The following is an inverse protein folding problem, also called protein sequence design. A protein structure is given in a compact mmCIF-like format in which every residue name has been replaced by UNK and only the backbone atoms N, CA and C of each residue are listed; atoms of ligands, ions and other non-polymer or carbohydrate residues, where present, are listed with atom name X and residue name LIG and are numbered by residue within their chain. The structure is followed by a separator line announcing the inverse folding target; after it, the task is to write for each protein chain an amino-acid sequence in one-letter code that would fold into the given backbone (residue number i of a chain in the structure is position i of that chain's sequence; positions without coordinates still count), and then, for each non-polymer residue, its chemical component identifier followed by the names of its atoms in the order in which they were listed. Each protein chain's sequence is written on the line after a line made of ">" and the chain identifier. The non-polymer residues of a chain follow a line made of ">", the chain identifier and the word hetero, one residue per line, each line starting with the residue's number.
data_IF_678130568321
#
_entry.id   IF_678130568321
#
_cell.length_a   1.000
_cell.length_b   1.000
_cell.length_c   1.000
_cell.angle_alpha   90.00
_cell.angle_beta   90.00
_cell.angle_gamma   90.00
#
_symmetry.space_group_name_H-M   'P 1'
#
loop_
_entity.id
_entity.type
_entity.pdbx_description
1 polymer ?
#
# COMPACT_ATOMS: atom_id res chain seq x y z
N UNK A 1 -1.41 6.73 26.50
CA UNK A 1 -1.54 6.50 25.06
C UNK A 1 -0.84 4.58 24.86
N UNK A 2 -1.72 3.93 24.69
CA UNK A 2 -1.24 2.79 24.83
C UNK A 2 -0.81 2.31 23.58
N UNK A 3 0.43 1.42 23.03
CA UNK A 3 0.80 1.19 21.87
C UNK A 3 0.25 -0.16 21.65
N UNK A 4 0.11 -0.78 20.82
CA UNK A 4 0.39 -2.51 19.62
C UNK A 4 -1.07 -2.98 20.64
N UNK A 5 -2.33 -1.53 20.35
CA UNK A 5 -3.40 -1.87 20.74
C UNK A 5 -4.68 -1.72 19.69
N UNK A 6 -4.94 -2.03 19.53
CA UNK A 6 -6.67 -1.79 18.69
C UNK A 6 -8.19 -1.70 19.43
N UNK A 7 -8.67 -0.26 19.28
CA UNK A 7 -9.52 0.21 20.26
C UNK A 7 -10.96 -0.13 19.03
N UNK A 8 -11.86 -0.80 19.54
CA UNK A 8 -13.53 -0.76 19.20
C UNK A 8 -14.41 0.39 19.54
N UNK A 9 -13.74 1.40 18.23
CA UNK A 9 -14.28 2.32 17.99
C UNK A 9 -14.40 3.24 17.15
N UNK A 10 -15.32 4.61 16.45
CA UNK A 10 -14.59 5.16 15.78
C UNK A 10 -13.81 6.07 15.58
N UNK A 11 -13.23 5.57 14.35
CA UNK A 11 -11.73 6.44 14.05
C UNK A 11 -11.48 7.43 14.35
N UNK A 12 -12.11 8.44 13.71
CA UNK A 12 -12.48 10.52 14.33
C UNK A 12 -12.54 10.33 16.13
N UNK A 13 -13.31 9.33 16.52
CA UNK A 13 -13.42 9.88 18.29
C UNK A 13 -11.99 9.27 18.70
N UNK A 14 -11.74 8.59 18.08
CA UNK A 14 -10.39 7.72 18.54
C UNK A 14 -8.70 8.50 18.71
N UNK A 15 -9.31 8.90 16.97
CA UNK A 15 -7.73 10.05 16.96
C UNK A 15 -7.68 11.09 18.01
N UNK A 16 -8.92 11.34 17.77
CA UNK A 16 -9.08 12.93 19.00
C UNK A 16 -8.20 12.84 20.21
N UNK A 17 -8.48 11.92 20.70
CA UNK A 17 -7.83 11.22 21.75
C UNK A 17 -6.20 10.99 22.21
N UNK A 18 -5.78 10.85 20.47
CA UNK A 18 -4.20 11.14 20.81
C UNK A 18 -3.57 12.68 20.86
N UNK A 19 -2.69 12.68 21.47
CA UNK A 19 -1.67 13.70 21.59
C UNK A 19 -1.39 13.61 19.92
N UNK A 20 -0.67 15.01 19.88
CA UNK A 20 -0.56 15.93 18.68
C UNK A 20 0.88 15.18 18.39
N UNK A 21 1.93 15.04 16.93
CA UNK A 21 2.73 14.27 16.83
C UNK A 21 3.30 13.44 17.53
N UNK A 22 2.44 12.23 17.68
CA UNK A 22 2.75 10.87 18.39
C UNK A 22 3.27 9.93 17.71
N UNK A 23 2.69 9.82 15.91
CA UNK A 23 2.98 8.98 15.34
C UNK A 23 3.76 8.95 14.53
N UNK A 24 4.63 8.14 13.97
CA UNK A 24 5.50 7.82 12.81
C UNK A 24 5.11 7.47 11.37
N UNK A 25 3.92 6.66 11.48
CA UNK A 25 3.63 6.58 10.21
C UNK A 25 2.19 6.01 10.14
N UNK A 26 1.50 6.71 9.09
CA UNK A 26 -0.22 5.71 8.94
C UNK A 26 -0.08 4.98 7.78
N UNK A 27 -1.00 3.58 7.89
CA UNK A 27 -0.48 2.79 6.49
C UNK A 27 -2.34 2.44 6.72
N UNK A 28 -2.83 2.50 5.57
CA UNK A 28 -4.16 2.44 5.86
C UNK A 28 -5.07 2.17 4.05
N UNK A 29 -6.15 1.72 4.52
CA UNK A 29 -7.31 1.32 3.50
C UNK A 29 -8.73 1.74 4.10
N UNK A 30 -9.35 3.17 4.33
CA UNK A 30 -10.40 3.16 4.29
C UNK A 30 -11.64 2.31 3.83
N UNK A 31 -12.76 2.15 4.25
CA UNK A 31 -14.00 1.48 3.14
C UNK A 31 -14.45 2.28 2.05
N UNK A 32 -14.59 2.16 1.27
CA UNK A 32 -14.60 2.08 -0.67
C UNK A 32 -16.04 2.93 -0.94
N UNK A 33 -15.80 4.32 -1.22
CA UNK A 33 -16.77 4.88 -2.02
C UNK A 33 -17.94 3.82 -2.63
N UNK A 34 -19.84 3.75 -1.95
CA UNK A 34 -20.57 2.88 -2.30
C UNK A 34 -20.19 1.37 -2.71
N UNK A 35 -18.82 0.76 -2.24
CA UNK A 35 -18.54 -0.54 -2.43
C UNK A 35 -19.40 -1.81 -1.22
N UNK A 36 -19.28 -1.35 0.01
CA UNK A 36 -19.90 -2.30 1.11
C UNK A 36 -20.49 -1.29 2.09
N UNK A 37 -21.54 -2.43 2.75
CA UNK A 37 -22.01 -2.16 3.46
C UNK A 37 -21.47 -2.86 4.91
N UNK A 38 -20.66 -2.15 6.01
CA UNK A 38 -20.23 -3.42 7.13
C UNK A 38 -21.74 -3.71 7.78
N UNK A 39 -22.91 -3.56 7.96
CA UNK A 39 -23.56 -3.11 8.83
C UNK A 39 -23.34 -2.63 10.00
N UNK A 40 -22.80 -1.55 10.45
CA UNK A 40 -22.03 -0.77 11.30
C UNK A 40 -22.65 0.72 11.59
N UNK A 41 -23.49 1.59 12.40
CA UNK A 41 -23.58 2.69 12.37
C UNK A 41 -22.43 3.36 12.40
N UNK A 42 -22.84 4.69 11.56
CA UNK A 42 -21.80 5.50 11.35
C UNK A 42 -20.27 4.96 10.52
N UNK A 43 -20.57 3.98 9.74
CA UNK A 43 -19.54 3.67 9.00
C UNK A 43 -19.28 4.56 7.99
N UNK A 44 -18.16 4.87 7.01
CA UNK A 44 -17.97 5.56 5.94
C UNK A 44 -17.83 4.70 4.98
N UNK A 45 -18.00 5.10 3.49
CA UNK A 45 -18.19 4.55 1.97
C UNK A 45 -19.93 4.54 1.73
N UNK A 46 -20.87 5.02 2.54
CA UNK A 46 -22.77 5.14 2.14
C UNK A 46 -22.50 6.45 2.10
N UNK A 47 -21.79 7.44 1.98
CA UNK A 47 -22.45 8.67 1.96
C UNK A 47 -23.45 8.84 0.66
N UNK A 48 -23.90 9.87 0.40
CA UNK A 48 -24.91 10.20 -0.63
C UNK A 48 -24.18 10.38 -1.85
N UNK A 49 -23.27 11.19 -1.75
CA UNK A 49 -21.96 11.00 -2.67
C UNK A 49 -20.76 11.44 -2.71
N UNK A 50 -20.20 10.99 -3.76
CA UNK A 50 -18.61 10.94 -3.79
C UNK A 50 -17.98 12.03 -3.03
N UNK A 51 -18.76 13.28 -3.02
CA UNK A 51 -18.24 14.78 -2.21
C UNK A 51 -18.20 14.69 -1.02
N UNK A 52 -19.23 14.14 -0.56
CA UNK A 52 -19.63 13.64 0.72
C UNK A 52 -18.66 13.02 1.99
N UNK A 53 -17.88 11.73 0.86
CA UNK A 53 -17.48 10.99 1.25
C UNK A 53 -16.03 11.63 1.18
N UNK A 54 -15.48 11.92 0.05
CA UNK A 54 -14.36 12.85 0.44
C UNK A 54 -14.18 13.83 1.62
N UNK A 55 -15.71 14.29 2.13
CA UNK A 55 -15.47 15.71 2.97
C UNK A 55 -15.03 14.76 4.34
N UNK A 56 -15.78 13.80 4.56
CA UNK A 56 -15.74 12.48 5.63
C UNK A 56 -14.38 12.19 5.90
N UNK A 57 -13.74 11.92 4.54
CA UNK A 57 -12.06 11.14 4.42
C UNK A 57 -11.40 12.59 5.06
N UNK A 58 -11.32 13.67 4.65
CA UNK A 58 -10.96 14.69 5.01
C UNK A 58 -10.97 15.24 6.22
N UNK A 59 -12.17 15.02 6.91
CA UNK A 59 -11.92 14.83 8.70
C UNK A 59 -11.60 13.87 9.29
N UNK A 60 -11.57 12.30 8.83
CA UNK A 60 -10.61 11.84 9.14
C UNK A 60 -8.84 11.56 9.20
N UNK A 61 -8.34 12.60 8.28
CA UNK A 61 -7.15 12.69 8.01
C UNK A 61 -6.78 13.96 8.21
N UNK A 62 -7.39 14.83 8.07
CA UNK A 62 -6.90 16.02 9.16
C UNK A 62 -6.64 16.17 10.87
N UNK A 63 -7.40 14.84 11.57
CA UNK A 63 -6.87 14.39 12.64
C UNK A 63 -5.55 13.56 12.68
N UNK A 64 -5.55 12.58 11.51
CA UNK A 64 -3.69 11.45 11.23
C UNK A 64 -3.05 12.46 11.37
N UNK A 65 -3.29 13.72 10.34
CA UNK A 65 -2.08 14.65 10.13
C UNK A 65 -1.90 15.83 11.16
N UNK A 66 -2.58 15.44 12.40
CA UNK A 66 -2.49 16.27 13.48
C UNK A 66 -1.38 15.73 13.91
N UNK A 67 -1.83 14.37 14.65
CA UNK A 67 -1.34 12.78 15.24
C UNK A 67 -0.05 12.61 14.60
N UNK A 68 0.11 12.44 13.12
CA UNK A 68 1.61 12.45 12.67
C UNK A 68 2.93 13.52 12.82
N UNK A 69 3.99 12.53 13.36
CA UNK A 69 5.02 14.00 13.92
C UNK A 69 5.51 14.46 12.55
N UNK A 70 6.60 15.38 12.87
CA UNK A 70 7.19 16.27 12.02
C UNK A 70 7.39 15.62 10.45
N UNK A 71 7.77 14.86 10.26
CA UNK A 71 8.52 13.39 9.61
C UNK A 71 7.98 12.40 9.41
N UNK A 72 6.52 12.72 9.56
CA UNK A 72 5.53 11.31 9.49
C UNK A 72 5.19 11.33 8.17
N UNK A 73 4.43 9.97 8.04
CA UNK A 73 4.14 9.50 6.32
C UNK A 73 2.54 9.08 6.48
N UNK A 74 1.84 9.19 5.23
CA UNK A 74 0.60 8.01 5.19
C UNK A 74 1.05 8.20 4.08
N UNK A 75 0.30 6.54 4.36
CA UNK A 75 0.12 5.40 3.20
C UNK A 75 -0.95 5.24 2.56
N UNK A 76 -1.88 5.76 1.78
CA UNK A 76 -3.34 5.81 1.40
C UNK A 76 -3.67 5.02 0.67
N UNK A 77 -4.32 3.99 0.75
CA UNK A 77 -5.03 2.83 -0.76
C UNK A 77 -6.13 2.93 -0.92
N UNK A 78 -6.39 3.09 -2.02
CA UNK A 78 -7.55 3.71 -2.29
C UNK A 78 -8.47 3.06 -3.70
N UNK A 79 -9.27 2.37 -4.09
CA UNK A 79 -9.87 1.70 -5.24
C UNK A 79 -10.87 2.75 -5.63
N UNK A 80 -11.14 2.91 -7.08
CA UNK A 80 -11.72 3.49 -7.88
C UNK A 80 -13.08 3.00 -7.76
N UNK A 81 -13.93 3.96 -8.37
CA UNK A 81 -15.58 3.20 -8.99
C UNK A 81 -16.35 3.69 -10.27
N UNK A 82 -17.62 3.85 -10.48
CA UNK A 82 -17.76 4.12 -11.72
C UNK A 82 -19.31 4.88 -11.41
N UNK A 83 -19.42 5.85 -12.19
CA UNK A 83 -21.02 6.34 -11.81
C UNK A 83 -22.01 5.67 -12.62
N UNK A 84 -22.86 5.01 -11.78
CA UNK A 84 -24.08 4.17 -12.30
C UNK A 84 -24.84 2.83 -11.35
N UNK A 85 -26.20 2.61 -11.42
CA UNK A 85 -26.41 2.49 -10.60
C UNK A 85 -26.44 0.88 -10.99
N UNK A 86 -25.65 0.06 -9.84
CA UNK A 86 -25.44 -1.55 -10.18
C UNK A 86 -26.86 -1.71 -9.65
N UNK A 87 -27.33 -2.02 -11.00
CA UNK A 87 -28.81 -3.38 -11.31
C UNK A 87 -27.75 -4.35 -11.32
N UNK A 88 -27.20 -4.74 -10.04
CA UNK A 88 -27.00 -6.42 -10.28
C UNK A 88 -28.01 -7.02 -10.65
N UNK A 89 -28.32 -8.12 -11.77
CA UNK A 89 -28.78 -9.02 -12.09
C UNK A 89 -29.03 -10.11 -11.42
N UNK A 90 -29.98 -9.98 -10.51
CA UNK A 90 -30.62 -10.87 -9.66
C UNK A 90 -30.94 -12.35 -9.66
N UNK A 91 -31.33 -12.20 -11.14
CA UNK A 91 -31.83 -13.23 -12.05
C UNK A 91 -30.71 -14.83 -11.73
N UNK A 92 -29.39 -14.61 -12.05
CA UNK A 92 -28.04 -15.34 -12.38
C UNK A 92 -27.30 -15.98 -11.60
N UNK A 93 -27.94 -15.43 -10.21
CA UNK A 93 -26.98 -16.42 -9.26
C UNK A 93 -28.01 -17.17 -8.15
N UNK A 94 -27.63 -18.45 -8.66
CA UNK A 94 -28.42 -19.55 -8.11
C UNK A 94 -27.62 -20.08 -6.75
N UNK A 95 -26.67 -19.04 -5.92
CA UNK A 95 -26.25 -19.10 -4.67
C UNK A 95 -26.42 -18.50 -3.84
N UNK A 96 -27.41 -19.34 -2.39
CA UNK A 96 -27.49 -18.45 -1.45
C UNK A 96 -26.61 -18.06 -1.29
N UNK A 97 -25.15 -18.49 -0.97
CA UNK A 97 -24.40 -17.58 0.10
C UNK A 97 -23.77 -16.15 -0.04
N UNK A 98 -24.28 -15.79 -1.10
CA UNK A 98 -23.56 -14.52 -2.17
C UNK A 98 -25.11 -13.12 -1.76
N UNK A 99 -25.89 -14.10 -1.59
CA UNK A 99 -27.51 -12.84 -1.60
C UNK A 99 -27.15 -12.48 -0.01
N UNK A 100 -26.19 -13.08 0.98
CA UNK A 100 -26.61 -12.00 2.21
C UNK A 100 -25.84 -10.62 2.50
N UNK A 101 -25.30 -10.32 1.60
CA UNK A 101 -24.09 -9.21 1.59
C UNK A 101 -25.62 -8.01 1.03
N UNK A 102 -25.53 -6.93 1.98
CA UNK A 102 -26.59 -6.04 1.81
C UNK A 102 -26.27 -5.45 0.92
N UNK A 103 -26.59 -5.34 -0.79
CA UNK A 103 -26.14 -4.24 -1.71
C UNK A 103 -26.38 -3.19 -1.55
N UNK A 104 -25.85 -1.83 -1.03
CA UNK A 104 -26.11 -0.97 -1.07
C UNK A 104 -26.61 -0.13 -2.56
N UNK A 105 -27.73 0.03 -2.41
CA UNK A 105 -28.29 0.65 -4.10
C UNK A 105 -27.41 2.07 -4.48
N UNK A 106 -26.38 2.00 -4.80
CA UNK A 106 -25.36 3.03 -4.83
C UNK A 106 -25.97 3.34 -5.86
N UNK A 107 -26.78 5.54 -5.90
CA UNK A 107 -27.52 6.26 -6.14
C UNK A 107 -26.24 7.16 -7.93
N UNK A 108 -27.24 7.15 -8.92
CA UNK A 108 -26.14 8.01 -9.73
C UNK A 108 -26.09 9.17 -9.03
N UNK A 109 -24.67 9.86 -9.30
CA UNK A 109 -24.09 11.13 -8.73
C UNK A 109 -24.52 12.05 -10.03
N UNK A 110 -25.05 13.37 -9.73
CA UNK A 110 -24.90 14.05 -10.87
C UNK A 110 -24.10 15.25 -11.40
N UNK A 111 -22.69 14.84 -10.53
CA UNK A 111 -21.56 15.55 -10.64
C UNK A 111 -20.77 14.96 -11.71
N UNK A 112 -21.23 13.29 -12.00
CA UNK A 112 -20.48 12.99 -13.51
C UNK A 112 -21.26 12.21 -14.77
N UNK A 113 -21.10 11.91 -15.56
CA UNK A 113 -22.39 11.01 -16.29
C UNK A 113 -22.57 9.93 -15.75
N UNK A 114 -23.25 9.05 -16.17
CA UNK A 114 -23.27 7.63 -15.99
C UNK A 114 -22.19 6.85 -16.92
N UNK A 115 -21.35 5.90 -16.04
CA UNK A 115 -20.25 5.30 -16.73
C UNK A 115 -19.49 5.91 -16.63
N UNK A 116 -19.06 7.33 -16.39
CA UNK A 116 -17.86 7.82 -16.22
C UNK A 116 -17.04 6.64 -14.93
N UNK A 117 -15.75 6.78 -15.23
CA UNK A 117 -14.75 6.61 -14.12
C UNK A 117 -15.07 8.03 -13.14
N UNK A 118 -15.52 7.72 -11.39
CA UNK A 118 -15.77 9.01 -10.74
C UNK A 118 -14.22 9.80 -10.18
N UNK A 119 -13.35 9.07 -10.01
CA UNK A 119 -11.83 9.46 -9.84
C UNK A 119 -11.71 9.60 -7.90
N UNK A 120 -11.87 8.81 -7.55
CA UNK A 120 -12.38 8.68 -6.08
C UNK A 120 -10.89 8.87 -5.19
N UNK A 121 -10.00 8.18 -5.70
CA UNK A 121 -8.63 8.19 -5.34
C UNK A 121 -7.80 9.53 -5.14
N UNK A 122 -8.23 9.77 -6.73
CA UNK A 122 -7.20 11.45 -7.30
C UNK A 122 -7.85 12.77 -6.43
N UNK A 123 -9.45 11.90 -6.36
CA UNK A 123 -9.75 13.54 -5.96
C UNK A 123 -9.85 13.19 -3.86
N UNK A 124 -9.54 12.13 -3.32
CA UNK A 124 -9.21 12.25 -1.87
C UNK A 124 -7.75 12.46 -1.89
N UNK A 125 -6.51 12.43 -3.19
CA UNK A 125 -4.98 13.16 -3.16
C UNK A 125 -5.11 14.58 -3.21
N UNK A 126 -6.14 15.09 -3.90
CA UNK A 126 -6.47 16.65 -4.00
C UNK A 126 -6.66 17.37 -2.67
N UNK A 127 -7.76 16.76 -2.03
CA UNK A 127 -8.35 16.89 -0.79
C UNK A 127 -7.86 17.04 0.06
N UNK A 128 -6.90 16.11 0.41
CA UNK A 128 -5.81 16.01 1.69
C UNK A 128 -4.58 17.02 1.52
N UNK A 129 -4.03 17.33 0.08
CA UNK A 129 -3.12 17.97 -0.11
C UNK A 129 -3.41 19.57 -0.50
N UNK A 130 -4.56 20.15 -0.66
CA UNK A 130 -5.13 21.23 -0.74
C UNK A 130 -6.04 21.71 0.20
N UNK A 131 -6.41 20.90 1.12
CA UNK A 131 -7.15 21.23 2.38
C UNK A 131 -6.67 20.90 3.38
N UNK A 132 -6.02 19.99 3.53
CA UNK A 132 -5.31 19.81 5.03
C UNK A 132 -3.72 19.97 4.78
N UNK A 133 -3.18 20.23 3.78
CA UNK A 133 -1.41 19.96 3.84
C UNK A 133 -0.66 19.61 3.83
N UNK A 134 -1.09 18.21 3.17
CA UNK A 134 -0.27 16.97 2.86
C UNK A 134 0.48 17.37 1.82
N UNK A 135 1.81 16.70 1.90
CA UNK A 135 3.20 16.99 0.65
C UNK A 135 2.24 15.77 -0.03
N UNK A 136 1.81 15.63 -1.13
CA UNK A 136 1.72 14.62 -1.90
C UNK A 136 3.14 14.21 -2.88
N UNK A 137 3.60 13.08 -2.58
CA UNK A 137 5.16 12.39 -2.82
C UNK A 137 5.33 11.31 -4.01
N UNK A 138 3.65 10.69 -3.90
CA UNK A 138 4.03 9.31 -5.15
C UNK A 138 2.65 9.15 -5.02
N UNK A 139 2.48 8.52 -6.70
CA UNK A 139 1.21 7.69 -6.53
C UNK A 139 1.33 6.48 -6.83
N UNK A 140 1.45 5.49 -5.97
CA UNK A 140 1.58 4.03 -6.33
C UNK A 140 0.48 3.19 -7.18
N UNK A 141 1.02 2.33 -8.27
CA UNK A 141 0.43 1.39 -8.64
C UNK A 141 0.27 0.38 -8.09
N UNK A 142 -0.76 -0.32 -7.44
CA UNK A 142 -0.85 -1.69 -7.12
C UNK A 142 -1.67 -2.29 -8.29
N UNK A 143 -0.78 -3.00 -9.11
CA UNK A 143 -1.15 -4.11 -9.68
C UNK A 143 -1.05 -5.46 -9.32
N UNK A 144 -2.66 -6.09 -9.89
CA UNK A 144 -3.18 -7.28 -9.13
C UNK A 144 -3.29 -8.10 -10.35
N UNK A 145 -2.32 -9.03 -10.46
CA UNK A 145 -2.57 -9.99 -11.65
C UNK A 145 -3.48 -10.90 -11.46
N UNK A 146 -3.72 -11.18 -10.51
CA UNK A 146 -5.16 -11.90 -10.18
C UNK A 146 -6.41 -11.41 -10.43
N UNK A 147 -6.49 -10.16 -10.51
CA UNK A 147 -7.50 -9.21 -10.37
C UNK A 147 -9.15 -10.12 -10.71
N UNK A 148 -10.61 -10.27 -10.06
CA UNK A 148 -11.60 -10.41 -10.74
C UNK A 148 -11.92 -10.35 -11.60
N UNK A 149 -12.28 -10.93 -12.76
CA UNK A 149 -12.74 -10.71 -14.22
C UNK A 149 -13.97 -9.85 -13.98
N UNK A 150 -14.13 -9.42 -14.86
CA UNK A 150 -15.48 -7.84 -15.05
C UNK A 150 -16.51 -8.41 -16.11
N UNK A 151 -17.56 -8.48 -16.26
CA UNK A 151 -18.06 -9.10 -17.79
C UNK A 151 -19.10 -7.73 -18.28
N UNK A 152 -17.58 -6.48 -18.33
CA UNK A 152 -17.75 -5.37 -19.01
C UNK A 152 -17.01 -5.75 -20.54
N UNK A 153 -17.85 -4.76 -21.74
CA UNK A 153 -17.56 -5.27 -22.62
C UNK A 153 -16.97 -3.95 -23.56
N UNK A 154 -17.39 -2.64 -22.68
CA UNK A 154 -17.29 -1.48 -23.38
C UNK A 154 -15.86 -0.23 -22.74
N UNK A 155 -15.45 -1.56 -21.76
CA UNK A 155 -14.24 -0.59 -21.20
C UNK A 155 -13.12 -1.71 -21.03
N UNK A 156 -11.79 -1.88 -20.06
CA UNK A 156 -10.90 -2.36 -19.97
C UNK A 156 -11.58 -3.22 -18.68
N UNK A 157 -11.31 -4.18 -17.97
CA UNK A 157 -11.11 -4.72 -16.71
C UNK A 157 -10.26 -4.15 -16.03
N UNK A 158 -10.46 -3.53 -14.70
CA UNK A 158 -9.99 -2.59 -13.83
C UNK A 158 -9.21 -3.75 -12.94
N UNK A 159 -7.66 -3.48 -13.16
CA UNK A 159 -6.63 -4.35 -12.68
C UNK A 159 -5.51 -3.57 -11.65
N UNK A 160 -6.19 -2.68 -11.29
CA UNK A 160 -5.22 -1.76 -10.20
C UNK A 160 -6.01 -1.14 -9.23
N UNK A 161 -5.62 -0.75 -8.07
CA UNK A 161 -6.09 0.18 -7.10
C UNK A 161 -4.29 0.81 -6.70
N UNK A 162 -4.67 2.13 -6.62
CA UNK A 162 -3.64 3.58 -5.80
C UNK A 162 -3.14 3.21 -4.25
N UNK A 163 -1.80 3.58 -4.23
CA UNK A 163 -1.25 4.01 -2.96
C UNK A 163 -0.57 5.40 -3.02
N UNK A 164 -1.38 6.43 -2.38
CA UNK A 164 -0.55 7.42 -1.98
C UNK A 164 0.61 7.62 -1.30
N UNK A 165 1.68 7.85 -1.39
CA UNK A 165 2.52 8.18 -0.51
C UNK A 165 2.39 9.92 -0.41
N UNK A 166 2.25 10.09 1.04
CA UNK A 166 1.67 11.51 1.58
C UNK A 166 2.47 11.80 3.11
N UNK A 167 2.95 13.01 3.18
CA UNK A 167 3.95 13.55 4.18
C UNK A 167 3.54 14.56 4.75
N UNK A 168 3.63 14.87 5.78
CA UNK A 168 3.59 16.15 6.97
C UNK A 168 4.54 17.34 6.48
N UNK A 169 5.76 17.33 6.46
CA UNK A 169 6.60 17.92 5.83
C UNK A 169 7.54 17.41 4.53
N UNK A 170 7.99 18.58 4.01
CA UNK A 170 8.75 18.32 2.72
C UNK A 170 10.16 17.14 3.22
N UNK A 171 10.55 17.64 4.10
CA UNK A 171 11.73 16.46 5.24
C UNK A 171 10.75 15.84 6.00
N UNK A 172 10.58 14.76 5.10
CA UNK A 172 10.33 13.35 6.15
C UNK A 172 11.19 11.66 6.35
N UNK A 173 10.63 11.25 6.77
CA UNK A 173 11.45 10.05 6.78
C UNK A 173 11.18 8.73 6.32
N UNK A 174 11.91 8.27 5.18
CA UNK A 174 12.23 7.26 4.12
C UNK A 174 13.13 6.79 3.91
N UNK A 175 13.09 5.37 4.69
CA UNK A 175 14.04 4.53 4.38
C UNK A 175 13.64 3.62 3.43
N UNK A 176 14.72 4.36 2.44
CA UNK A 176 14.78 3.70 0.84
C UNK A 176 15.55 2.70 0.98
N UNK A 177 17.15 2.20 1.81
CA UNK A 177 17.30 1.27 1.70
C UNK A 177 16.63 0.05 2.26
N UNK A 178 15.54 -0.39 3.07
CA UNK A 178 14.70 -0.95 3.68
C UNK A 178 14.19 -1.67 2.27
N UNK A 179 13.79 -0.64 1.19
CA UNK A 179 12.77 -1.23 0.05
C UNK A 179 13.44 -1.20 -0.92
N UNK A 180 14.77 -1.55 -1.18
CA UNK A 180 15.24 -1.74 -2.53
C UNK A 180 15.08 -2.98 -3.49
N UNK A 181 14.67 -3.11 -4.42
CA UNK A 181 14.80 -4.27 -5.42
C UNK A 181 15.47 -4.75 -6.10
N UNK A 182 15.86 -5.98 -6.22
CA UNK A 182 16.96 -6.36 -7.00
C UNK A 182 16.65 -5.92 -8.98
N UNK A 183 17.71 -4.98 -9.09
CA UNK A 183 17.77 -4.32 -10.74
C UNK A 183 17.53 -5.63 -11.53
N UNK A 184 16.46 -4.93 -12.65
CA UNK A 184 16.07 -6.26 -13.46
C UNK A 184 16.75 -5.42 -14.70
N UNK A 185 16.66 -6.68 -15.44
CA UNK A 185 17.61 -5.90 -17.42
C UNK A 185 18.90 -6.79 -17.51
N UNK A 186 19.14 -7.46 -16.07
CA UNK A 186 20.25 -8.06 -16.00
C UNK A 186 20.65 -10.04 -17.02
N UNK A 187 21.38 -9.36 -17.90
CA UNK A 187 21.78 -10.48 -18.56
C UNK A 187 22.31 -11.63 -18.59
N UNK A 188 22.78 -11.46 -17.59
CA UNK A 188 23.73 -12.73 -16.67
C UNK A 188 25.11 -12.39 -16.79
N UNK A 189 26.06 -11.43 -17.64
CA UNK A 189 27.02 -11.66 -17.82
C UNK A 189 27.90 -10.94 -16.69
N UNK A 190 29.08 -11.18 -16.59
CA UNK A 190 29.72 -10.49 -15.40
C UNK A 190 30.43 -9.38 -15.79
N UNK A 191 30.03 -8.10 -15.82
CA UNK A 191 29.98 -7.03 -15.99
C UNK A 191 30.16 -6.10 -15.26
N UNK A 192 30.95 -5.05 -15.19
CA UNK A 192 30.98 -3.41 -14.29
C UNK A 192 29.84 -2.53 -14.84
N UNK A 193 29.39 -2.24 -13.95
CA UNK A 193 28.63 -0.99 -14.58
C UNK A 193 29.33 0.32 -14.08
N UNK A 194 29.64 1.11 -14.68
CA UNK A 194 29.64 2.56 -13.80
C UNK A 194 28.67 3.43 -13.57
N UNK A 195 28.12 3.57 -12.70
CA UNK A 195 27.40 4.92 -13.02
C UNK A 195 28.06 6.01 -11.93
N UNK A 196 28.07 7.06 -12.54
CA UNK A 196 28.83 8.12 -11.80
C UNK A 196 30.45 7.37 -11.84
N UNK A 197 31.10 7.72 -10.79
CA UNK A 197 32.35 7.53 -10.44
C UNK A 197 32.19 6.42 -9.47
N UNK A 198 31.00 5.70 -9.71
CA UNK A 198 31.40 4.43 -8.85
C UNK A 198 31.07 3.10 -9.67
N UNK A 199 31.96 2.01 -9.87
CA UNK A 199 31.53 0.98 -10.56
C UNK A 199 31.05 -0.20 -10.09
N UNK A 200 30.07 -0.79 -10.09
CA UNK A 200 29.11 -1.81 -9.83
C UNK A 200 29.53 -2.90 -10.85
N UNK A 201 29.67 -4.40 -9.59
CA UNK A 201 29.87 -5.68 -10.50
C UNK A 201 28.22 -6.31 -11.09
N UNK A 202 28.02 -6.79 -12.34
CA UNK A 202 26.86 -7.23 -12.11
C UNK A 202 27.39 -8.53 -12.37
N UNK A 203 26.42 -9.45 -11.85
CA UNK A 203 26.59 -11.04 -11.48
C UNK A 203 26.05 -11.24 -12.71
N UNK A 204 26.85 -12.37 -13.50
CA UNK A 204 26.03 -12.93 -15.16
C UNK A 204 24.79 -13.96 -14.15
N UNK A 205 23.70 -13.85 -14.52
CA UNK A 205 22.72 -14.91 -15.21
C UNK A 205 22.83 -16.03 -16.09
N UNK A 206 23.30 -17.29 -16.26
CA UNK A 206 23.35 -18.49 -17.01
C UNK A 206 21.72 -18.16 -17.66
N UNK A 207 21.95 -18.29 -18.98
CA UNK A 207 20.50 -18.16 -19.87
C UNK A 207 19.71 -16.95 -19.80
N UNK A 208 20.97 -16.19 -20.93
CA UNK A 208 19.74 -15.53 -21.57
C UNK A 208 20.85 -15.25 -23.18
N UNK A 209 20.03 -15.80 -24.19
CA UNK A 209 20.61 -15.46 -25.55
C UNK A 209 19.87 -13.87 -26.07
N UNK A 210 19.93 -13.14 -25.38
CA UNK A 210 19.51 -11.62 -25.39
C UNK A 210 20.58 -11.06 -26.07
N UNK A 211 20.49 -10.35 -27.16
CA UNK A 211 21.31 -9.50 -27.85
C UNK A 211 21.25 -8.36 -26.94
N UNK A 212 22.81 -7.62 -26.16
CA UNK A 212 22.66 -6.30 -25.56
C UNK A 212 21.95 -5.30 -26.01
N UNK A 213 20.73 -4.90 -25.28
CA UNK A 213 20.00 -3.57 -25.75
C UNK A 213 20.54 -2.90 -25.56
N UNK A 214 21.23 -2.07 -26.41
CA UNK A 214 22.00 -0.73 -26.54
C UNK A 214 20.61 0.43 -26.04
N UNK A 215 21.05 0.54 -24.69
CA UNK A 215 20.51 1.86 -23.63
C UNK A 215 20.47 2.98 -24.54
N UNK A 216 19.63 3.55 -25.16
CA UNK A 216 19.45 5.00 -25.84
C UNK A 216 19.82 5.68 -24.72
N UNK A 217 21.23 6.52 -24.63
CA UNK A 217 21.88 7.83 -24.15
C UNK A 217 23.12 7.33 -23.68
N UNK A 218 23.82 7.97 -24.65
CA UNK A 218 25.11 8.94 -24.43
C UNK A 218 26.04 8.19 -23.58
N UNK A 219 25.82 7.15 -22.95
CA UNK A 219 27.10 6.16 -22.29
C UNK A 219 27.34 4.97 -22.42
N UNK A 220 28.69 4.57 -23.49
CA UNK A 220 28.92 3.23 -23.65
C UNK A 220 29.32 3.02 -22.40
N UNK A 221 28.84 1.62 -21.94
CA UNK A 221 29.30 0.99 -20.52
C UNK A 221 30.06 -0.01 -20.97
N UNK A 222 31.24 0.59 -20.09
CA UNK A 222 32.75 -0.14 -20.60
C UNK A 222 32.52 -1.37 -19.11
N UNK A 223 32.60 -2.66 -19.32
CA UNK A 223 33.15 -3.74 -18.65
C UNK A 223 34.57 -3.79 -18.38
N UNK A 224 35.02 -4.03 -17.20
CA UNK A 224 36.13 -4.38 -17.03
C UNK A 224 36.37 -5.77 -15.98
N UNK A 225 36.97 -6.53 -16.19
CA UNK A 225 37.32 -7.30 -15.17
C UNK A 225 37.91 -7.03 -13.68
N UNK A 226 37.45 -6.71 -12.46
CA UNK A 226 37.43 -6.75 -11.57
C UNK A 226 38.52 -7.56 -10.93
N UNK A 227 39.21 -8.44 -11.52
CA UNK A 227 40.45 -9.19 -10.90
C UNK A 227 41.42 -8.49 -10.99
N UNK A 228 42.04 -7.62 -12.04
CA UNK A 228 43.23 -6.87 -11.85
C UNK A 228 43.41 -6.08 -11.07
N UNK A 229 42.46 -5.13 -10.28
CA UNK A 229 43.00 -3.93 -10.05
C UNK A 229 42.60 -3.99 -8.40
N UNK A 230 42.91 -5.01 -7.69
CA UNK A 230 43.21 -5.17 -6.07
C UNK A 230 41.99 -4.51 -5.41
N UNK A 231 41.17 -3.96 -5.98
CA UNK A 231 40.07 -3.25 -5.36
C UNK A 231 38.86 -4.14 -4.64
N UNK A 232 38.67 -4.16 -3.40
CA UNK A 232 37.38 -5.09 -3.22
C UNK A 232 36.03 -4.15 -3.71
N UNK A 233 35.35 -4.82 -4.05
CA UNK A 233 33.92 -3.95 -4.72
C UNK A 233 33.78 -3.33 -3.01
N UNK A 234 33.15 -2.12 -3.50
CA UNK A 234 32.27 -1.37 -1.98
C UNK A 234 31.50 -2.16 -1.92
N UNK A 235 30.97 -3.06 -0.93
CA UNK A 235 29.61 -3.44 -0.75
C UNK A 235 28.59 -3.09 0.59
N UNK A 236 28.42 -1.53 0.32
CA UNK A 236 27.57 -1.35 0.57
C UNK A 236 26.48 -0.93 -0.01
N UNK A 237 26.33 -1.34 -1.15
CA UNK A 237 25.46 -1.09 -2.19
C UNK A 237 24.44 -2.51 -2.98
N UNK A 238 25.33 -3.29 -2.42
CA UNK A 238 25.09 -4.74 -2.30
C UNK A 238 24.15 -5.30 -1.02
N UNK A 239 23.26 -5.35 -1.23
CA UNK A 239 22.01 -6.11 -0.51
C UNK A 239 21.80 -8.01 -0.75
N UNK A 240 21.81 -8.66 -0.28
CA UNK A 240 21.39 -9.76 0.00
C UNK A 240 19.87 -9.58 -0.14
N UNK A 241 19.38 -10.18 -1.09
CA UNK A 241 17.97 -10.63 -1.44
C UNK A 241 16.92 -11.63 -0.75
N UNK A 242 16.08 -11.36 0.60
CA UNK A 242 15.61 -12.91 1.19
C UNK A 242 15.41 -13.96 -0.07
N UNK A 243 15.91 -15.22 0.45
CA UNK A 243 15.59 -16.51 -0.50
C UNK A 243 16.45 -16.71 -1.52
N UNK A 244 17.66 -15.96 -1.39
CA UNK A 244 18.04 -16.11 -2.88
C UNK A 244 19.72 -16.54 -2.42
N UNK A 245 20.77 -17.64 -2.96
CA UNK A 245 21.56 -17.93 -2.57
C UNK A 245 22.57 -16.98 -2.59
N UNK A 246 23.85 -17.31 -1.65
CA UNK A 246 24.69 -15.96 -1.14
C UNK A 246 25.79 -15.42 -2.31
N UNK A 247 25.15 -15.21 -3.26
CA UNK A 247 25.16 -14.23 -4.36
C UNK A 247 24.59 -12.75 -4.02
N UNK A 248 25.69 -11.83 -3.67
CA UNK A 248 25.45 -10.31 -4.39
C UNK A 248 25.15 -9.74 -5.44
N UNK A 249 22.94 -9.53 -5.45
CA UNK A 249 22.81 -9.07 -6.50
C UNK A 249 22.56 -7.18 -6.44
N UNK A 250 23.19 -6.42 -7.73
CA UNK A 250 22.78 -5.49 -7.43
C UNK A 250 21.35 -4.79 -7.27
N UNK A 251 20.81 -4.01 -6.71
CA UNK A 251 19.76 -3.38 -6.14
C UNK A 251 19.91 -2.09 -6.67
N UNK A 252 18.43 -1.38 -6.96
CA UNK A 252 17.79 -0.49 -6.81
C UNK A 252 16.87 0.04 -6.50
N UNK A 253 16.69 1.71 -6.32
CA UNK A 253 15.62 2.00 -5.45
C UNK A 253 14.10 1.64 -6.17
N UNK A 254 12.99 1.02 -5.53
CA UNK A 254 11.84 0.29 -5.48
C UNK A 254 11.12 1.50 -6.76
N UNK A 255 10.63 0.66 -7.84
CA UNK A 255 9.78 1.42 -8.74
C UNK A 255 8.59 1.50 -7.97
N UNK A 256 7.52 2.88 -8.27
CA UNK A 256 6.20 2.74 -8.54
C UNK A 256 4.90 1.75 -8.77
N UNK A 257 5.15 1.02 -9.54
CA UNK A 257 4.36 -0.11 -9.71
C UNK A 257 4.38 -1.22 -9.23
N UNK A 258 3.74 -1.63 -8.37
CA UNK A 258 3.94 -3.09 -7.27
C UNK A 258 2.93 -4.07 -8.02
N UNK A 259 3.71 -5.39 -8.28
CA UNK A 259 2.31 -6.53 -8.99
C UNK A 259 2.28 -7.40 -7.54
N UNK A 260 1.72 -7.69 -6.91
CA UNK A 260 1.15 -8.07 -5.88
C UNK A 260 -0.03 -8.72 -6.19
N UNK A 261 -0.21 -10.05 -5.97
CA UNK A 261 -1.49 -10.91 -5.59
C UNK A 261 -2.15 -10.50 -4.71
N UNK A 262 -4.18 -10.34 -5.05
CA UNK A 262 -4.69 -10.41 -3.90
C UNK A 262 -5.26 -11.86 -3.26
N UNK A 263 -5.29 -12.05 -1.66
CA UNK A 263 -4.98 -13.27 -1.17
C UNK A 263 -6.11 -13.55 -0.38
N UNK A 264 -7.30 -14.16 -0.58
CA UNK A 264 -8.19 -14.66 0.52
C UNK A 264 -7.89 -14.80 1.68
N UNK A 265 -8.47 -14.05 2.82
CA UNK A 265 -8.08 -14.27 4.18
C UNK A 265 -9.58 -15.07 4.27
N UNK A 266 -9.11 -16.24 4.90
CA UNK A 266 -10.57 -17.47 5.20
C UNK A 266 -10.85 -16.64 6.66
N UNK A 267 -10.57 -16.22 7.27
CA UNK A 267 -11.25 -15.51 8.41
C UNK A 267 -12.03 -14.18 8.45
N UNK A 268 -11.81 -13.58 7.42
CA UNK A 268 -12.55 -12.03 6.85
C UNK A 268 -13.97 -12.33 5.50
N UNK A 269 -14.52 -11.89 6.19
CA UNK A 269 -15.92 -12.07 5.33
C UNK A 269 -15.66 -11.17 3.79
N UNK A 270 -14.61 -10.13 3.79
CA UNK A 270 -14.43 -9.28 2.81
C UNK A 270 -12.45 -9.04 2.29
N UNK A 271 -12.39 -8.98 1.40
CA UNK A 271 -10.70 -8.81 0.60
C UNK A 271 -10.05 -7.45 1.73
N UNK A 272 -8.75 -8.15 1.96
CA UNK A 272 -8.04 -6.93 2.75
C UNK A 272 -6.79 -7.26 1.83
N UNK A 273 -5.89 -6.22 2.13
CA UNK A 273 -5.02 -5.49 1.43
C UNK A 273 -3.65 -7.18 1.78
N UNK A 274 -2.50 -7.70 0.76
CA UNK A 274 -1.78 -8.55 1.21
C UNK A 274 -0.61 -7.67 2.43
N UNK A 275 -0.29 -8.67 3.33
CA UNK A 275 1.12 -8.09 3.99
C UNK A 275 2.20 -7.42 2.98
N UNK A 276 2.45 -8.11 1.79
CA UNK A 276 3.13 -8.10 0.97
C UNK A 276 3.23 -6.49 0.23
N UNK A 277 1.80 -6.18 0.17
CA UNK A 277 1.61 -4.93 -0.56
C UNK A 277 2.27 -3.96 0.41
N UNK A 278 1.86 -4.07 2.05
CA UNK A 278 2.05 -2.58 2.87
C UNK A 278 3.46 -2.92 3.56
N UNK A 279 4.18 -4.14 3.80
CA UNK A 279 5.43 -4.36 4.35
C UNK A 279 6.36 -3.15 3.53
N UNK A 280 6.41 -2.77 2.40
CA UNK A 280 7.06 -1.53 1.77
C UNK A 280 7.03 -0.41 2.54
N UNK A 281 5.55 -0.06 3.02
CA UNK A 281 4.95 1.17 3.64
C UNK A 281 5.42 1.36 4.86
N UNK A 282 5.74 0.06 5.10
CA UNK A 282 5.98 0.41 6.98
C UNK A 282 7.52 0.45 6.83
N UNK A 283 8.01 -0.53 5.94
CA UNK A 283 9.94 -0.63 6.44
C UNK A 283 10.42 1.18 5.89
N UNK A 284 9.46 1.50 4.96
CA UNK A 284 9.83 2.81 4.25
C UNK A 284 9.65 3.80 5.75
N UNK A 285 8.20 3.75 5.59
CA UNK A 285 7.50 4.82 6.63
C UNK A 285 7.99 5.20 7.84
N UNK A 286 8.31 4.07 8.67
CA UNK A 286 8.14 3.81 9.72
C UNK A 286 9.97 3.48 10.18
N UNK A 287 10.73 4.12 11.31
CA UNK A 287 11.60 3.36 11.90
C UNK A 287 11.45 2.70 12.79
N UNK A 288 12.16 1.81 13.13
CA UNK A 288 12.37 0.73 14.18
C UNK A 288 11.99 1.38 15.60
N UNK A 289 11.01 0.26 16.07
CA UNK A 289 10.32 0.65 17.34
C UNK A 289 9.39 2.08 17.59
N UNK A 290 9.21 2.42 16.27
CA UNK A 290 8.17 3.73 15.60
C UNK A 290 6.85 3.14 15.99
N UNK A 291 5.63 3.75 15.52
CA UNK A 291 4.09 3.74 15.94
C UNK A 291 3.64 3.68 14.72
N UNK A 292 3.03 2.73 14.07
CA UNK A 292 2.15 2.49 12.57
C UNK A 292 0.97 2.85 13.36
N UNK A 293 0.32 3.81 12.43
CA UNK A 293 -1.18 3.74 12.71
C UNK A 293 -2.22 3.40 11.64
N UNK A 294 -3.53 3.20 12.10
CA UNK A 294 -4.03 2.22 10.90
C UNK A 294 -5.36 2.50 11.31
N UNK A 295 -6.13 3.85 10.89
CA UNK A 295 -7.52 3.92 11.56
C UNK A 295 -8.50 3.42 11.21
N UNK A 296 -8.83 2.72 10.41
CA UNK A 296 -9.54 1.28 9.97
C UNK A 296 -9.15 -0.47 9.77
N UNK A 297 -8.46 -0.69 10.60
CA UNK A 297 -7.84 -1.66 11.03
C UNK A 297 -8.08 -3.04 10.30
N UNK A 298 -9.39 -3.14 10.08
CA UNK A 298 -10.29 -4.31 9.68
C UNK A 298 -9.72 -5.84 10.14
N UNK A 299 -8.84 -6.34 9.15
CA UNK A 299 -8.60 -7.70 10.07
C UNK A 299 -7.73 -7.65 10.39
N UNK A 300 -7.05 -6.89 10.39
CA UNK A 300 -5.32 -6.65 11.38
C UNK A 300 -4.20 -6.65 10.55
N UNK A 301 -3.99 -6.67 9.17
CA UNK A 301 -2.96 -6.81 8.83
C UNK A 301 -1.93 -5.89 8.82
N UNK A 302 -2.16 -4.34 8.82
CA UNK A 302 -1.69 -3.51 9.52
C UNK A 302 -1.16 -3.81 10.71
N UNK A 303 -1.01 -4.22 11.90
CA UNK A 303 -0.63 -4.45 12.88
C UNK A 303 0.37 -5.47 12.72
N UNK A 304 0.04 -6.78 12.18
CA UNK A 304 0.49 -8.13 11.98
C UNK A 304 1.92 -7.36 11.15
N UNK A 305 2.19 -6.84 10.25
CA UNK A 305 2.75 -6.18 9.46
C UNK A 305 4.02 -5.68 10.11
N UNK A 306 3.44 -4.45 11.26
CA UNK A 306 4.30 -3.84 12.19
C UNK A 306 4.93 -4.52 13.19
N UNK A 307 4.59 -5.40 14.01
CA UNK A 307 4.99 -6.20 15.21
C UNK A 307 5.75 -7.27 14.34
N UNK A 308 5.94 -7.95 13.22
CA UNK A 308 6.96 -8.52 12.45
C UNK A 308 7.99 -7.92 12.25
N UNK A 309 7.68 -6.94 11.70
CA UNK A 309 9.12 -5.76 11.63
C UNK A 309 9.70 -4.75 12.21
N UNK A 310 9.48 -4.93 13.96
CA UNK A 310 9.31 -4.33 14.90
C UNK A 310 9.28 -2.83 14.70
N UNK A 311 7.87 -2.35 14.89
CA UNK A 311 7.17 -1.28 15.21
C UNK A 311 6.21 -1.65 15.86
N UNK A 312 5.94 -0.87 16.93
CA UNK A 312 4.72 -0.55 17.22
C UNK A 312 3.41 -0.01 16.36
N UNK A 313 2.40 -0.01 16.93
CA UNK A 313 0.88 0.11 16.28
C UNK A 313 0.06 0.49 17.19
N UNK A 314 -1.19 1.36 16.40
CA UNK A 314 -2.26 2.04 17.33
C UNK A 314 -3.31 1.98 16.02
N UNK A 315 -4.47 1.12 16.24
CA UNK A 315 -5.38 0.71 15.48
C UNK A 315 -7.18 0.80 15.86
N UNK A 316 -7.82 1.51 14.81
CA UNK A 316 -8.99 1.44 15.38
C UNK A 316 -10.30 0.97 14.33
N UNK A 317 -10.85 0.10 14.96
CA UNK A 317 -11.63 -0.82 14.42
C UNK A 317 -13.83 -0.95 14.25
N UNK A 318 -14.22 -0.33 13.80
CA UNK A 318 -15.99 -0.16 14.55
C UNK A 318 -16.96 -1.25 14.84
N UNK A 319 -16.16 -2.69 13.71
CA UNK A 319 -17.26 -3.75 14.14
C UNK A 319 -16.67 -4.74 14.70
N UNK A 320 -16.65 -4.89 16.15
CA UNK A 320 -16.43 -5.80 17.25
C UNK A 320 -16.10 -7.24 16.53
N UNK A 321 -16.42 -7.48 15.50
CA UNK A 321 -16.63 -9.17 15.20
C UNK A 321 -15.21 -9.11 14.46
N UNK A 322 -14.14 -8.12 13.99
CA UNK A 322 -13.03 -7.70 13.35
C UNK A 322 -12.02 -7.82 14.50
N UNK A 323 -12.38 -7.14 15.68
CA UNK A 323 -11.50 -6.72 16.89
C UNK A 323 -11.39 -8.22 17.07
N UNK A 324 -11.99 -9.36 17.32
CA UNK A 324 -11.84 -10.93 17.91
C UNK A 324 -11.20 -11.58 16.51
N UNK A 325 -11.21 -10.91 15.36
CA UNK A 325 -10.01 -11.59 14.15
C UNK A 325 -8.62 -11.02 14.71
N UNK A 326 -8.91 -9.89 15.01
CA UNK A 326 -7.50 -9.22 14.99
C UNK A 326 -6.67 -9.72 16.25
N UNK A 327 -7.26 -9.72 17.39
CA UNK A 327 -6.46 -9.99 18.66
C UNK A 327 -5.58 -11.61 18.41
N UNK A 328 -6.82 -12.88 17.59
CA UNK A 328 -5.99 -13.73 17.45
C UNK A 328 -4.99 -13.91 16.54
N UNK A 329 -4.60 -13.27 15.66
CA UNK A 329 -3.61 -12.92 14.87
C UNK A 329 -2.77 -12.19 15.38
N UNK A 330 -3.00 -11.15 16.32
CA UNK A 330 -1.72 -10.47 17.13
C UNK A 330 -1.33 -11.35 17.95
N UNK A 331 -1.82 -12.66 19.08
CA UNK A 331 -0.90 -13.39 19.47
C UNK A 331 -0.06 -14.62 19.00
N UNK A 332 -1.14 -15.01 18.22
CA UNK A 332 0.30 -15.86 17.16
C UNK A 332 1.35 -15.02 16.48
N UNK A 333 1.41 -13.87 16.31
CA UNK A 333 2.47 -13.41 16.04
C UNK A 333 3.33 -12.98 17.44
N UNK A 334 2.97 -12.48 18.23
CA UNK A 334 3.97 -12.21 19.07
C UNK A 334 3.71 -13.34 19.82
N UNK A 335 3.85 -14.59 20.03
CA UNK A 335 4.28 -15.99 20.51
C UNK A 335 5.38 -16.47 19.48
N UNK A 336 5.28 -16.15 18.52
CA UNK A 336 6.58 -16.69 17.20
C UNK A 336 7.75 -15.79 17.46
N UNK A 337 7.78 -14.79 18.34
CA UNK A 337 9.19 -13.51 18.47
C UNK A 337 9.13 -13.83 20.28
N UNK A 338 8.74 -14.84 20.96
CA UNK A 338 9.54 -15.02 21.81
C UNK A 338 10.40 -16.44 22.00
#
# INVERSE_FOLDING_TARGET
>A
MEVNKVYNEDCLTGLKKLPDNCIDCCVTSPPYYGLRDYGCDGQIGLEQSPTDYIDRLTEVFAEVFRVLKPEGTLWLNLGDSYNGNKKGNTETVKNKRVAESNHFEKKLWYGAKEKDLIGIPWMAAFALRDRVGYYLRNDIIWAKPNAMPESVTDRLTKSHEYIFLMSKSSRYYFDHEAIQEIATGYDGRKDTMMHGSQKYIIPVMPHSNQKTMALHGHQRWRFKNLQEDGQQPNTMHLRRAEGLPDKQYPVRNKRDVWTVSTKPDSNAHFAVYPEELIKPCVLAGCPKDGIVLDPFMGSGTTARVALKYKRNFIGYELNPEYIKIIERKIIVEQDMFV
#
